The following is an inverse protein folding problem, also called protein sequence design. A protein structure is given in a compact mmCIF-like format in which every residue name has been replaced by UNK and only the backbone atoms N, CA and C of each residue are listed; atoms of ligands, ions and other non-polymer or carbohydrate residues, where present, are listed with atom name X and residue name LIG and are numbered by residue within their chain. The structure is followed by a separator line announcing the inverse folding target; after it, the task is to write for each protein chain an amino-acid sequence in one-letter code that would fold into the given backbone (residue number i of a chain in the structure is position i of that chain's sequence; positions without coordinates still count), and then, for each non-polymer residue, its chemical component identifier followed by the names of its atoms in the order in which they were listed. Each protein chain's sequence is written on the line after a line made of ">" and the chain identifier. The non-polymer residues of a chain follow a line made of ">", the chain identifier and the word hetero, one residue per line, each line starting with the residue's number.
data_IF_970235561989
#
_entry.id   IF_970235561989
#
_cell.length_a   1.000
_cell.length_b   1.000
_cell.length_c   1.000
_cell.angle_alpha   90.00
_cell.angle_beta   90.00
_cell.angle_gamma   90.00
#
_symmetry.space_group_name_H-M   'P 1'
#
loop_
_entity.id
_entity.type
_entity.pdbx_description
1 polymer ?
#
# COMPACT_ATOMS: atom_id res chain seq x y z
N UNK A 1 2.68 -0.02 -12.39
CA UNK A 1 2.23 -0.45 -11.80
C UNK A 1 0.71 0.04 -11.40
N UNK A 2 0.15 1.06 -11.78
CA UNK A 2 -1.43 1.19 -12.12
C UNK A 2 -2.30 0.24 -12.39
N UNK A 3 -1.45 0.31 -14.10
CA UNK A 3 -2.54 -0.94 -14.35
C UNK A 3 -2.66 -2.26 -14.65
N UNK A 4 -1.80 -2.87 -13.26
CA UNK A 4 -2.00 -4.05 -12.63
C UNK A 4 -2.84 -4.03 -11.92
N UNK A 5 -2.75 -2.53 -10.92
CA UNK A 5 -3.85 -2.71 -9.93
C UNK A 5 -5.34 -2.60 -10.12
N UNK A 6 -5.35 -1.76 -11.44
CA UNK A 6 -6.89 -1.76 -12.37
C UNK A 6 -6.99 -3.41 -12.65
N UNK A 7 -6.33 -4.09 -13.66
CA UNK A 7 -6.35 -5.10 -13.85
C UNK A 7 -6.92 -6.29 -12.70
N UNK A 8 -6.36 -6.16 -11.61
CA UNK A 8 -6.32 -6.90 -10.32
C UNK A 8 -7.57 -6.37 -9.48
N UNK A 9 -8.08 -5.44 -10.05
CA UNK A 9 -9.74 -4.98 -9.26
C UNK A 9 -10.79 -5.77 -10.05
N UNK A 10 -10.34 -5.75 -11.76
CA UNK A 10 -11.23 -6.34 -12.94
C UNK A 10 -11.45 -8.00 -12.16
N UNK A 11 -10.27 -8.62 -12.03
CA UNK A 11 -10.28 -9.65 -11.59
C UNK A 11 -11.28 -9.77 -10.48
N UNK A 12 -10.62 -9.70 -9.50
CA UNK A 12 -11.48 -9.56 -8.45
C UNK A 12 -13.26 -9.22 -8.27
N UNK A 13 -13.50 -7.99 -9.13
CA UNK A 13 -14.86 -8.36 -9.22
C UNK A 13 -15.43 -9.30 -10.13
N UNK A 14 -14.41 -9.88 -10.79
CA UNK A 14 -14.69 -11.28 -11.72
C UNK A 14 -15.29 -12.22 -10.64
N UNK A 15 -14.10 -12.39 -10.19
CA UNK A 15 -14.44 -13.12 -8.91
C UNK A 15 -15.27 -13.08 -7.48
N UNK A 16 -16.05 -12.22 -7.73
CA UNK A 16 -16.74 -11.70 -6.59
C UNK A 16 -16.59 -11.47 -5.56
N UNK A 17 -14.77 -10.83 -5.24
CA UNK A 17 -13.95 -10.37 -4.27
C UNK A 17 -14.52 -9.21 -3.92
N UNK A 18 -15.53 -8.48 -3.22
CA UNK A 18 -15.83 -7.51 -3.14
C UNK A 18 -15.39 -6.66 -2.14
N UNK A 19 -14.64 -7.43 -1.16
CA UNK A 19 -13.62 -6.39 -0.55
C UNK A 19 -12.46 -5.90 -1.50
N UNK A 20 -11.85 -7.26 -1.98
CA UNK A 20 -10.71 -6.65 -2.29
C UNK A 20 -10.59 -6.16 -3.69
N UNK A 21 -12.04 -5.79 -4.23
CA UNK A 21 -12.11 -5.17 -5.34
C UNK A 21 -12.68 -3.24 -4.76
N UNK A 22 -13.12 -3.41 -3.72
CA UNK A 22 -13.05 -2.06 -3.14
C UNK A 22 -11.81 -1.52 -2.66
N UNK A 23 -11.33 -2.16 -2.64
CA UNK A 23 -9.90 -1.44 -1.31
C UNK A 23 -9.16 -0.98 -2.72
N UNK A 24 -8.96 -1.66 -3.89
CA UNK A 24 -8.36 -1.45 -5.26
C UNK A 24 -9.01 -0.63 -5.85
N UNK A 25 -10.26 -0.45 -5.68
CA UNK A 25 -10.78 0.83 -5.95
C UNK A 25 -10.75 2.07 -5.35
N UNK A 26 -10.47 2.16 -4.31
CA UNK A 26 -10.10 3.28 -3.77
C UNK A 26 -8.86 3.89 -4.04
N UNK A 27 -7.85 2.65 -3.99
CA UNK A 27 -6.31 2.66 -4.03
C UNK A 27 -6.42 3.68 -5.85
N UNK A 28 -7.36 3.20 -6.90
CA UNK A 28 -7.24 4.15 -7.92
C UNK A 28 -7.15 5.28 -7.79
N UNK A 29 -8.41 5.33 -6.99
CA UNK A 29 -9.19 6.45 -7.17
C UNK A 29 -8.36 7.36 -6.48
N UNK A 30 -7.25 7.23 -5.87
CA UNK A 30 -6.37 8.12 -4.88
C UNK A 30 -5.01 8.31 -6.03
N UNK A 31 -4.65 7.48 -6.58
CA UNK A 31 -3.89 7.49 -7.67
C UNK A 31 -4.21 8.60 -8.51
N UNK A 32 -5.18 8.92 -9.13
CA UNK A 32 -6.43 9.65 -10.25
C UNK A 32 -6.52 10.88 -9.75
N UNK A 33 -6.45 10.58 -8.08
CA UNK A 33 -6.54 12.39 -7.74
C UNK A 33 -5.16 13.14 -7.26
N UNK A 34 -4.29 12.12 -7.19
CA UNK A 34 -2.71 12.39 -7.00
C UNK A 34 -2.33 12.83 -8.62
N UNK A 35 -2.89 12.08 -10.03
CA UNK A 35 -2.36 12.53 -11.20
C UNK A 35 -2.75 13.40 -11.65
N UNK A 36 -4.14 14.09 -11.05
CA UNK A 36 -5.02 15.52 -11.50
C UNK A 36 -3.85 16.29 -10.55
N UNK A 37 -3.64 16.55 -9.38
CA UNK A 37 -3.19 17.30 -8.58
C UNK A 37 -1.45 17.66 -9.48
N UNK A 38 -0.83 16.60 -9.54
CA UNK A 38 0.38 17.14 -9.79
C UNK A 38 0.63 17.00 -11.82
N UNK A 39 -1.20 17.28 -12.38
CA UNK A 39 -0.55 17.37 -13.65
C UNK A 39 0.02 16.64 -14.93
N UNK A 40 0.27 15.38 -14.31
CA UNK A 40 0.38 14.13 -15.44
C UNK A 40 0.20 13.02 -14.59
N UNK A 41 0.21 11.94 -15.46
CA UNK A 41 0.23 10.57 -14.97
C UNK A 41 1.33 9.84 -14.10
N UNK A 42 0.94 9.19 -13.01
CA UNK A 42 2.29 9.11 -12.03
C UNK A 42 2.95 8.04 -12.96
N UNK A 43 4.18 8.58 -12.30
CA UNK A 43 5.19 7.16 -12.60
C UNK A 43 4.94 5.79 -11.73
N UNK A 44 5.42 4.91 -11.56
CA UNK A 44 5.32 3.75 -10.75
C UNK A 44 6.36 4.19 -9.50
N UNK A 45 7.25 4.94 -9.72
CA UNK A 45 7.23 5.57 -7.81
C UNK A 45 6.40 6.61 -7.07
N UNK A 46 6.09 6.98 -8.31
CA UNK A 46 4.65 7.93 -7.70
C UNK A 46 3.64 7.07 -6.80
N UNK A 47 3.15 6.09 -8.14
CA UNK A 47 2.03 5.61 -6.99
C UNK A 47 2.97 4.33 -6.14
N UNK A 48 3.90 4.10 -5.70
CA UNK A 48 4.37 3.58 -5.03
C UNK A 48 4.38 4.25 -3.63
N UNK A 49 4.96 6.18 -3.97
CA UNK A 49 4.68 7.03 -2.68
C UNK A 49 3.03 6.83 -2.52
N UNK A 50 2.20 7.11 -3.23
CA UNK A 50 0.44 7.06 -2.97
C UNK A 50 0.05 6.00 -2.16
N UNK A 51 0.52 4.78 -2.40
CA UNK A 51 0.28 3.30 -1.40
C UNK A 51 1.07 3.51 -0.04
N UNK A 52 2.40 4.20 -0.10
CA UNK A 52 3.25 3.88 1.19
C UNK A 52 2.26 4.77 2.01
N UNK A 53 1.74 6.46 1.67
CA UNK A 53 0.73 7.04 2.03
C UNK A 53 -0.47 6.51 2.69
N UNK A 54 -1.13 5.44 1.87
CA UNK A 54 -2.40 4.96 2.28
C UNK A 54 -2.28 3.83 3.16
N UNK A 55 -0.89 3.26 3.38
CA UNK A 55 -0.36 2.20 4.24
C UNK A 55 -0.24 2.48 5.26
N UNK A 56 0.34 4.03 5.32
CA UNK A 56 0.29 4.88 6.55
C UNK A 56 -1.05 5.29 6.94
N UNK A 57 -1.43 5.28 6.53
CA UNK A 57 -3.00 5.81 6.75
C UNK A 57 -3.97 4.84 7.84
N UNK A 58 -3.80 3.64 6.93
CA UNK A 58 -4.49 2.47 7.30
C UNK A 58 -3.88 2.20 8.90
N UNK A 59 -2.60 2.08 8.97
CA UNK A 59 -2.02 1.79 10.37
C UNK A 59 -2.33 2.85 11.23
N UNK A 60 -2.87 3.75 11.17
CA UNK A 60 -2.80 5.11 11.94
C UNK A 60 -4.48 5.08 11.97
N UNK A 61 -5.57 4.61 10.96
CA UNK A 61 -6.98 4.21 11.85
C UNK A 61 -7.27 3.03 12.11
N UNK A 62 -6.20 2.27 12.41
CA UNK A 62 -5.96 0.89 13.14
C UNK A 62 -5.77 1.05 14.51
N UNK A 63 -5.17 1.83 14.43
CA UNK A 63 -4.52 2.06 16.00
C UNK A 63 -5.57 2.97 16.48
N UNK A 64 -6.24 3.80 15.70
CA UNK A 64 -7.51 4.96 16.33
C UNK A 64 -8.61 3.89 17.09
N UNK A 65 -8.54 2.68 16.01
CA UNK A 65 -9.87 2.17 15.86
C UNK A 65 -9.68 0.78 17.48
N UNK A 66 -8.14 0.66 17.33
CA UNK A 66 -8.11 -0.77 18.89
C UNK A 66 -8.51 0.61 20.18
N UNK A 67 -8.22 2.20 19.94
CA UNK A 67 -8.22 2.14 21.11
C UNK A 67 -9.25 2.84 21.38
N UNK A 68 -10.64 2.80 20.73
CA UNK A 68 -12.18 2.85 20.45
C UNK A 68 -12.75 1.64 20.97
N UNK A 69 -12.06 0.81 20.84
CA UNK A 69 -12.26 -0.89 20.76
C UNK A 69 -13.52 -1.49 19.84
N UNK A 70 -12.76 -0.53 18.65
CA UNK A 70 -13.76 -0.87 17.49
C UNK A 70 -13.12 -2.18 16.64
N UNK A 71 -13.21 -2.82 16.98
CA UNK A 71 -13.04 -4.46 16.77
C UNK A 71 -13.12 -4.58 15.27
N UNK A 72 -14.28 -3.99 14.89
CA UNK A 72 -14.99 -4.65 13.17
C UNK A 72 -14.41 -3.74 12.64
N UNK A 73 -13.98 -2.82 12.80
CA UNK A 73 -13.37 -1.86 12.04
C UNK A 73 -12.19 -2.05 11.89
N UNK A 74 -11.00 -2.41 13.26
CA UNK A 74 -9.83 -2.86 12.83
C UNK A 74 -9.38 -4.05 12.05
N UNK A 75 -10.26 -4.51 11.97
CA UNK A 75 -9.98 -5.76 10.45
C UNK A 75 -10.76 -5.21 9.70
N UNK A 76 -11.61 -4.71 9.15
CA UNK A 76 -11.25 -4.16 7.44
C UNK A 76 -10.33 -3.31 7.48
N UNK A 77 -9.64 -2.11 8.23
CA UNK A 77 -8.63 -1.36 7.86
C UNK A 77 -7.31 -2.25 7.64
N UNK A 78 -7.22 -3.66 8.24
CA UNK A 78 -6.17 -4.86 8.45
C UNK A 78 -6.20 -5.30 7.25
N UNK A 79 -7.46 -5.73 6.79
CA UNK A 79 -7.85 -6.44 5.20
C UNK A 79 -7.08 -5.50 4.01
N UNK A 80 -7.63 -4.37 3.94
CA UNK A 80 -7.50 -3.45 3.31
C UNK A 80 -5.76 -2.58 3.06
N UNK A 81 -5.36 -3.00 4.21
CA UNK A 81 -3.57 -2.40 4.11
C UNK A 81 -3.34 -3.45 3.75
N UNK A 82 -3.47 -5.38 3.84
CA UNK A 82 -2.90 -5.70 3.30
C UNK A 82 -2.77 -5.97 1.84
N UNK A 83 -4.13 -5.48 1.61
CA UNK A 83 -4.40 -5.39 -0.40
C UNK A 83 -3.38 -4.04 -0.82
N UNK A 84 -2.78 -3.08 0.13
CA UNK A 84 -2.13 -1.60 -0.46
C UNK A 84 -0.85 -2.46 0.30
N UNK A 85 0.00 -3.27 1.05
CA UNK A 85 0.91 -3.56 0.77
C UNK A 85 1.53 -4.55 0.13
N UNK A 86 0.49 -5.40 -0.87
CA UNK A 86 0.92 -6.35 -1.90
C UNK A 86 1.42 -5.97 -2.98
N UNK A 87 1.41 -4.49 -3.06
CA UNK A 87 1.98 -4.23 -4.08
C UNK A 87 3.21 -3.11 -3.92
N UNK A 88 3.49 -3.69 -2.27
CA UNK A 88 4.86 -2.59 -2.11
C UNK A 88 5.41 -3.20 -2.66
N UNK A 89 7.02 -2.77 -2.88
CA UNK A 89 8.14 -3.12 -2.77
C UNK A 89 8.84 -3.65 -1.73
N UNK A 90 9.42 -4.96 -1.20
CA UNK A 90 10.03 -4.87 0.32
C UNK A 90 8.83 -5.08 1.51
N UNK A 91 7.92 -5.72 1.22
CA UNK A 91 6.73 -5.91 2.55
C UNK A 91 7.16 -6.51 3.72
N UNK A 92 8.36 -6.08 3.64
CA UNK A 92 9.13 -6.30 5.18
C UNK A 92 8.83 -5.24 6.33
N UNK A 93 8.64 -5.43 7.79
CA UNK A 93 8.46 -4.56 8.51
C UNK A 93 9.71 -3.22 8.53
N UNK A 94 9.33 -2.13 8.87
CA UNK A 94 10.40 -1.49 9.24
C UNK A 94 11.85 -1.89 9.66
N UNK A 95 11.72 -2.46 10.18
CA UNK A 95 13.12 -3.10 11.03
C UNK A 95 13.76 -3.79 10.07
N UNK A 96 13.03 -4.60 8.81
CA UNK A 96 13.98 -5.64 8.03
C UNK A 96 14.25 -4.17 6.94
N UNK A 97 13.36 -3.79 6.59
CA UNK A 97 13.74 -3.18 5.48
C UNK A 97 15.32 -1.82 5.99
N UNK A 98 14.98 -1.65 7.29
CA UNK A 98 16.44 -0.64 7.38
C UNK A 98 17.72 -1.73 7.28
N UNK A 99 17.87 -2.82 7.74
CA UNK A 99 18.33 -3.99 8.33
C UNK A 99 18.75 -4.09 6.74
N UNK A 100 17.85 -4.40 6.03
CA UNK A 100 18.14 -4.78 4.13
C UNK A 100 18.84 -3.41 3.61
N UNK A 101 18.55 -2.26 3.74
CA UNK A 101 18.80 -0.89 3.26
C UNK A 101 20.57 -0.78 3.79
N UNK A 102 20.78 -1.33 5.01
CA UNK A 102 21.96 -1.49 5.64
C UNK A 102 22.78 -2.24 4.89
N UNK A 103 22.78 -3.46 4.92
CA UNK A 103 23.11 -4.27 4.13
C UNK A 103 23.59 -4.57 2.87
N UNK A 104 22.46 -3.99 2.23
CA UNK A 104 22.87 -2.85 0.62
C UNK A 104 23.86 -1.72 0.79
N UNK A 105 23.94 -1.22 1.93
CA UNK A 105 25.17 -0.15 1.94
C UNK A 105 25.82 -0.63 2.22
N UNK A 106 26.44 -1.89 2.34
CA UNK A 106 27.24 -2.43 3.31
C UNK A 106 27.91 -3.16 2.75
N UNK A 107 27.41 -3.73 1.72
CA UNK A 107 27.08 -4.73 1.08
C UNK A 107 27.69 -4.29 -0.76
N UNK A 108 26.96 -3.13 -0.55
CA UNK A 108 26.97 -2.41 -1.99
C UNK A 108 28.20 -1.28 -2.00
N UNK A 109 28.04 -1.02 -0.22
CA UNK A 109 28.50 -0.27 0.35
C UNK A 109 28.49 -0.75 1.19
N UNK A 110 27.71 -1.55 1.44
CA UNK A 110 27.27 -2.22 1.71
C UNK A 110 27.18 -2.36 2.08
N UNK A 111 27.60 -2.37 2.19
CA UNK A 111 26.60 -2.86 2.15
C UNK A 111 26.55 -3.14 2.85
N UNK A 112 26.58 -3.07 3.10
CA UNK A 112 26.93 -3.01 3.57
C UNK A 112 26.20 -3.19 3.94
N UNK A 113 27.06 -3.04 4.44
CA UNK A 113 26.81 -3.39 4.76
C UNK A 113 27.01 -3.94 4.78
#
# INVERSE_FOLDING_TARGET
>A
MLKQIEKDMMEALKNKNKEKAGALRLLISKCKNKAIEVGHELSDSEVIKVLQTAAKQHKESIRMYKEGNRDDLVEAEMNELQFVESYLPSMMSEEEVRSLVENIISEVGASQM
#
